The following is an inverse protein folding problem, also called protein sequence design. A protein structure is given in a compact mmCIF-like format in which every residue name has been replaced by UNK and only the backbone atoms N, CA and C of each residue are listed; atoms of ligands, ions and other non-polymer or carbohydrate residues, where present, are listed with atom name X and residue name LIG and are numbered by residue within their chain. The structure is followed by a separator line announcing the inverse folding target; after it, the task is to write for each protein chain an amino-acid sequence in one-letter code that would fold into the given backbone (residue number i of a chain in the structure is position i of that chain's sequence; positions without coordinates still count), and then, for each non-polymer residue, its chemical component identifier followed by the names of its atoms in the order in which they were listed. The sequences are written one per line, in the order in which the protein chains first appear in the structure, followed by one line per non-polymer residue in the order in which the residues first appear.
data_IF_193352613720
#
_entry.id   IF_193352613720
#
_cell.length_a   1.000
_cell.length_b   1.000
_cell.length_c   1.000
_cell.angle_alpha   90.00
_cell.angle_beta   90.00
_cell.angle_gamma   90.00
#
_symmetry.space_group_name_H-M   'P 1'
#
loop_
_entity.id
_entity.type
_entity.pdbx_description
1 polymer ?
#
# COMPACT_ATOMS: atom_id res chain seq x y z
N UNK A 1 1.55 7.69 -7.94
CA UNK A 1 -0.29 8.11 -7.50
C UNK A 1 -1.11 8.45 -8.45
N UNK A 2 -2.54 8.51 -8.29
CA UNK A 2 -3.33 9.04 -9.86
C UNK A 2 -3.36 10.35 -9.08
N UNK A 3 -4.01 11.20 -10.34
CA UNK A 3 -4.80 12.17 -10.10
C UNK A 3 -5.91 12.77 -8.88
N UNK A 4 -5.98 13.16 -7.89
CA UNK A 4 -7.17 12.94 -7.50
C UNK A 4 -6.91 12.37 -6.30
N UNK A 5 -5.38 11.08 -5.98
CA UNK A 5 -5.09 10.23 -4.84
C UNK A 5 -3.83 11.47 -4.11
N UNK A 6 -3.77 11.71 -2.58
CA UNK A 6 -3.22 12.04 -2.08
C UNK A 6 -2.77 11.57 -0.60
N UNK A 7 -2.00 12.11 0.06
CA UNK A 7 -1.22 11.16 1.41
C UNK A 7 -2.12 11.04 2.47
N UNK A 8 -3.65 12.09 2.51
CA UNK A 8 -4.21 12.04 3.45
C UNK A 8 -5.37 10.73 2.93
N UNK A 9 -5.23 9.84 1.99
CA UNK A 9 -6.63 8.60 1.14
C UNK A 9 -5.40 8.15 1.86
N UNK A 10 -4.12 7.70 2.05
CA UNK A 10 -3.37 6.51 2.67
C UNK A 10 -3.56 6.84 3.94
N UNK A 11 -3.55 7.65 4.65
CA UNK A 11 -3.90 7.78 5.76
C UNK A 11 -5.70 7.38 6.17
N UNK A 12 -6.19 7.48 5.87
CA UNK A 12 -7.88 7.12 5.44
C UNK A 12 -8.30 5.98 5.21
N UNK A 13 -7.48 5.07 4.68
CA UNK A 13 -7.18 3.43 4.20
C UNK A 13 -6.81 2.92 5.54
N UNK A 14 -5.20 3.33 6.10
CA UNK A 14 -4.50 2.63 7.16
C UNK A 14 -5.64 2.62 8.34
N UNK A 15 -6.25 3.77 8.93
CA UNK A 15 -7.36 4.10 9.96
C UNK A 15 -8.08 2.95 9.28
N UNK A 16 -8.77 3.06 8.51
CA UNK A 16 -10.17 1.96 8.09
C UNK A 16 -9.55 0.51 8.57
N UNK A 17 -8.58 -0.06 7.67
CA UNK A 17 -7.93 -1.49 7.79
C UNK A 17 -7.42 -2.09 9.21
N UNK A 18 -7.17 -0.63 10.00
CA UNK A 18 -6.78 -0.99 11.47
C UNK A 18 -8.44 -1.24 12.44
N UNK A 19 -8.94 -0.90 11.87
CA UNK A 19 -10.34 -0.50 12.40
C UNK A 19 -10.70 -2.08 12.32
N UNK A 20 -11.35 -2.32 10.60
CA UNK A 20 -11.82 -3.43 9.64
C UNK A 20 -10.73 -4.91 10.42
N UNK A 21 -9.36 -4.87 10.93
CA UNK A 21 -8.91 -6.08 11.18
C UNK A 21 -8.76 -6.35 12.74
N UNK A 22 -8.47 -5.32 13.58
CA UNK A 22 -8.27 -5.08 15.02
C UNK A 22 -7.13 -5.34 14.94
N UNK A 23 -6.27 -5.07 14.01
CA UNK A 23 -4.73 -5.25 14.13
C UNK A 23 -4.24 -3.26 13.83
N UNK A 24 -2.58 -3.32 13.84
CA UNK A 24 -1.92 -2.55 13.34
C UNK A 24 -1.71 -2.86 11.50
N UNK A 25 -1.99 -1.89 10.52
CA UNK A 25 -1.60 -2.15 9.42
C UNK A 25 -1.15 -0.59 9.02
N UNK A 26 -0.23 -1.26 8.40
CA UNK A 26 0.68 -0.17 7.26
C UNK A 26 0.56 -0.47 6.26
N UNK A 27 0.06 0.82 5.49
CA UNK A 27 0.00 0.72 3.78
C UNK A 27 1.24 1.85 3.38
N UNK A 28 2.01 1.17 2.35
CA UNK A 28 2.81 1.92 1.91
C UNK A 28 2.96 1.92 -0.31
N UNK A 29 3.28 2.71 -0.69
CA UNK A 29 3.52 2.69 -2.11
C UNK A 29 5.13 2.59 -2.40
N UNK A 30 5.41 2.08 -3.27
CA UNK A 30 6.96 1.19 -3.18
C UNK A 30 7.72 2.64 -3.35
N UNK A 31 7.41 4.02 -3.59
CA UNK A 31 7.83 5.09 -2.99
C UNK A 31 7.80 5.49 -1.82
N UNK A 32 7.63 5.11 -1.31
CA UNK A 32 7.37 4.93 0.61
C UNK A 32 8.02 4.00 1.53
N UNK A 33 8.55 3.05 0.58
CA UNK A 33 9.69 1.99 1.06
C UNK A 33 11.32 2.54 1.58
N UNK A 34 11.85 2.71 2.36
CA UNK A 34 12.91 3.10 2.88
C UNK A 34 13.98 2.31 1.96
N UNK A 35 14.75 3.21 0.99
CA UNK A 35 15.31 2.97 0.13
C UNK A 35 16.15 1.47 0.54
N UNK A 36 16.88 1.29 1.63
CA UNK A 36 18.02 0.61 2.19
C UNK A 36 17.09 -0.90 2.47
N UNK A 37 16.08 -1.49 2.41
CA UNK A 37 15.14 -2.37 3.07
C UNK A 37 14.29 -2.32 1.47
N UNK A 38 14.04 -1.38 0.52
CA UNK A 38 12.99 -1.89 -0.19
C UNK A 38 12.81 -3.05 -1.34
N UNK A 39 14.36 -3.31 -1.63
CA UNK A 39 14.80 -4.75 -2.46
C UNK A 39 14.19 -6.12 -1.42
N UNK A 40 14.82 -5.72 -0.44
CA UNK A 40 14.27 -6.74 0.35
C UNK A 40 12.93 -7.15 0.60
N UNK A 41 11.79 -5.95 0.65
CA UNK A 41 10.49 -6.42 1.14
C UNK A 41 10.00 -6.49 -0.89
N UNK A 42 10.30 -6.19 -1.49
CA UNK A 42 9.54 -6.36 -2.68
C UNK A 42 10.13 -7.62 -2.89
N UNK A 43 10.88 -8.46 -2.74
CA UNK A 43 11.62 -9.89 -2.60
C UNK A 43 11.12 -11.35 -1.92
N UNK A 44 10.24 -10.64 -0.63
CA UNK A 44 9.63 -11.36 0.29
C UNK A 44 8.15 -10.67 -0.16
N UNK A 45 7.40 -9.95 -0.72
CA UNK A 45 6.08 -9.59 -1.19
C UNK A 45 5.24 -10.80 -1.64
N UNK A 46 4.13 -11.23 -1.02
CA UNK A 46 3.43 -12.11 -1.86
C UNK A 46 2.36 -11.12 -2.46
N UNK A 47 2.42 -11.39 -3.98
CA UNK A 47 1.49 -10.63 -4.93
C UNK A 47 0.07 -11.44 -5.14
N UNK A 48 -0.59 -11.36 -4.37
CA UNK A 48 -2.03 -11.88 -4.29
C UNK A 48 -2.46 -11.08 -5.78
N UNK A 49 -3.02 -12.23 -6.29
CA UNK A 49 -3.64 -12.40 -7.68
C UNK A 49 -4.06 -10.40 -8.33
N UNK A 50 -2.78 -10.01 -9.34
CA UNK A 50 -3.18 -8.85 -9.82
C UNK A 50 -4.73 -8.21 -10.12
N UNK A 51 -4.66 -7.04 -9.23
CA UNK A 51 -6.13 -6.88 -9.93
C UNK A 51 -5.97 -6.53 -11.60
N UNK A 52 -7.15 -6.53 -11.86
CA UNK A 52 -6.99 -6.02 -13.45
C UNK A 52 -6.69 -5.12 -13.58
N UNK A 53 -5.74 -5.06 -14.61
CA UNK A 53 -5.00 -3.81 -15.12
C UNK A 53 -6.31 -2.80 -15.26
N UNK A 54 -6.71 -1.19 -15.37
CA UNK A 54 -7.53 -0.69 -15.49
C UNK A 54 -7.95 -0.61 -16.82
N UNK A 55 -9.15 -0.74 -17.17
CA UNK A 55 -9.43 -0.43 -18.25
C UNK A 55 -9.52 0.79 -18.76
N UNK A 56 -8.61 1.12 -19.56
CA UNK A 56 -8.99 2.41 -20.39
C UNK A 56 -10.16 2.98 -20.82
#
# INVERSE_FOLDING_TARGET
MEPGRDVVDLGGLVMDLSELLGVEVDVLTEAGLNPRVRDRFLAEAVLESPAPAPRR
#
